data_IF_719941754420
#
_entry.id   IF_719941754420
#
_cell.length_a   1.000
_cell.length_b   1.000
_cell.length_c   1.000
_cell.angle_alpha   90.00
_cell.angle_beta   90.00
_cell.angle_gamma   90.00
#
_symmetry.space_group_name_H-M   'P 1'
#
loop_
_entity.id
_entity.type
_entity.pdbx_description
1 polymer ?
#
# COMPACT_ATOMS: atom_id res chain seq x y z
N UNK A 1 -3.14 15.22 -4.27
CA UNK A 1 -2.02 14.80 -4.41
C UNK A 1 -1.29 13.85 -5.49
N UNK A 2 -1.68 14.85 -6.82
CA UNK A 2 -0.83 14.56 -8.00
C UNK A 2 0.41 15.73 -7.48
N UNK A 3 0.33 16.80 -7.11
CA UNK A 3 1.38 18.21 -6.85
C UNK A 3 1.96 17.12 -5.87
N UNK A 4 2.25 16.26 -5.12
CA UNK A 4 2.41 15.65 -3.39
C UNK A 4 3.72 14.66 -3.90
N UNK A 5 3.10 14.22 -5.60
CA UNK A 5 4.21 13.04 -5.92
C UNK A 5 5.57 13.56 -5.80
N UNK A 6 6.32 13.74 -5.45
CA UNK A 6 7.46 14.05 -5.39
C UNK A 6 8.90 12.73 -5.50
N UNK A 7 8.25 11.69 -5.02
CA UNK A 7 9.05 10.36 -5.70
C UNK A 7 10.08 10.41 -6.41
N UNK A 8 11.05 10.48 -6.68
CA UNK A 8 12.37 9.93 -7.94
C UNK A 8 11.87 8.46 -8.34
N UNK A 9 11.82 7.64 -7.87
CA UNK A 9 11.57 6.33 -8.15
C UNK A 9 10.27 6.29 -8.64
N UNK A 10 9.07 6.77 -8.93
CA UNK A 10 8.29 7.07 -9.68
C UNK A 10 8.74 7.90 -11.09
N UNK A 11 9.22 8.78 -10.96
CA UNK A 11 9.27 9.38 -12.20
C UNK A 11 10.52 8.91 -12.73
N UNK A 12 11.27 8.53 -12.11
CA UNK A 12 12.80 7.67 -13.36
C UNK A 12 11.32 6.64 -13.96
N UNK A 13 11.35 5.56 -13.30
CA UNK A 13 10.33 4.11 -14.09
C UNK A 13 9.79 4.74 -14.71
N UNK A 14 8.76 5.36 -14.60
CA UNK A 14 7.56 5.94 -15.63
C UNK A 14 8.57 6.32 -16.84
N UNK A 15 9.61 7.64 -16.43
CA UNK A 15 10.04 8.17 -18.11
C UNK A 15 10.58 6.75 -18.55
N UNK A 16 11.71 5.87 -18.11
CA UNK A 16 12.19 4.90 -18.47
C UNK A 16 10.83 3.69 -19.37
N UNK A 17 10.12 3.89 -18.94
CA UNK A 17 9.33 2.16 -19.20
C UNK A 17 8.22 3.50 -20.58
N UNK A 18 8.30 4.69 -20.74
CA UNK A 18 7.38 5.21 -21.28
C UNK A 18 5.94 5.12 -20.64
N UNK A 19 5.45 5.33 -19.25
CA UNK A 19 4.56 4.97 -18.57
C UNK A 19 4.53 6.23 -17.49
N UNK A 20 4.93 6.95 -17.76
CA UNK A 20 4.93 8.13 -16.77
C UNK A 20 4.30 8.79 -15.56
N UNK A 21 2.50 8.45 -15.98
CA UNK A 21 1.42 8.37 -15.14
C UNK A 21 1.16 7.49 -14.50
N UNK A 22 2.26 6.06 -14.84
CA UNK A 22 1.51 4.67 -14.04
C UNK A 22 0.33 4.08 -14.23
N UNK A 23 0.20 4.35 -15.73
CA UNK A 23 -1.29 3.57 -15.90
C UNK A 23 -1.32 2.21 -16.06
N UNK A 24 -2.01 1.85 -15.52
CA UNK A 24 -2.29 0.01 -15.02
C UNK A 24 -2.81 -0.64 -15.96
N UNK A 25 -2.27 -1.81 -16.16
CA UNK A 25 -3.06 -2.57 -16.84
C UNK A 25 -4.40 -2.96 -17.02
N UNK A 26 -5.40 -2.31 -18.09
CA UNK A 26 -7.22 -2.41 -17.66
C UNK A 26 -7.43 -3.66 -17.07
N UNK A 27 -7.48 -5.19 -17.82
CA UNK A 27 -7.67 -6.17 -16.71
C UNK A 27 -7.21 -6.08 -15.06
N UNK A 28 -5.85 -5.57 -14.87
CA UNK A 28 -5.30 -5.45 -13.58
C UNK A 28 -6.45 -4.63 -13.14
N UNK A 29 -6.48 -3.44 -13.39
CA UNK A 29 -7.50 -2.30 -13.31
C UNK A 29 -8.37 -2.47 -12.59
N UNK A 30 -9.52 -3.50 -13.44
CA UNK A 30 -11.13 -4.19 -13.52
C UNK A 30 -10.60 -4.92 -12.35
N UNK A 31 -9.64 -5.83 -12.38
CA UNK A 31 -10.13 -6.54 -11.24
C UNK A 31 -9.38 -6.24 -9.72
N UNK A 32 -9.26 -5.01 -9.89
CA UNK A 32 -8.93 -4.40 -8.71
C UNK A 32 -9.95 -3.89 -7.90
N UNK A 33 -10.83 -3.07 -8.96
CA UNK A 33 -12.22 -2.47 -8.76
C UNK A 33 -12.97 -3.35 -8.24
N UNK A 34 -13.03 -4.39 -9.08
CA UNK A 34 -13.93 -5.77 -8.50
C UNK A 34 -14.05 -6.12 -7.23
N UNK A 35 -12.88 -6.27 -6.68
CA UNK A 35 -12.57 -6.89 -5.11
C UNK A 35 -13.08 -5.61 -4.69
N UNK A 36 -13.25 -4.57 -4.69
CA UNK A 36 -13.80 -3.13 -3.75
C UNK A 36 -15.18 -3.20 -3.89
N UNK A 37 -15.67 -4.06 -5.18
CA UNK A 37 -16.48 -3.39 -5.28
C UNK A 37 -16.92 -2.08 -6.05
N UNK A 38 -16.13 -1.10 -6.76
CA UNK A 38 -16.73 -0.34 -7.51
C UNK A 38 -16.70 -0.50 -8.98
N UNK A 39 -17.16 0.80 -9.36
CA UNK A 39 -17.12 0.95 -10.74
C UNK A 39 -15.65 1.88 -11.46
N UNK A 40 -15.64 1.60 -13.11
CA UNK A 40 -14.48 2.24 -13.39
C UNK A 40 -14.53 3.53 -13.66
N UNK A 41 -13.29 4.43 -12.63
CA UNK A 41 -13.90 5.68 -13.49
C UNK A 41 -12.79 5.94 -14.45
N UNK A 42 -13.69 7.38 -14.79
CA UNK A 42 -13.09 7.59 -16.32
C UNK A 42 -11.97 8.11 -16.28
N UNK A 43 -11.29 8.88 -15.12
CA UNK A 43 -9.71 9.52 -14.68
C UNK A 43 -9.45 8.93 -13.19
N UNK A 44 -8.06 8.41 -13.03
CA UNK A 44 -7.25 8.44 -12.25
C UNK A 44 -6.39 8.77 -12.06
N UNK A 45 -5.50 8.84 -10.58
CA UNK A 45 -3.78 8.92 -10.66
C UNK A 45 -3.41 7.83 -9.91
N UNK A 46 -2.56 7.48 -10.06
CA UNK A 46 -1.47 6.83 -9.57
C UNK A 46 -0.13 6.83 -9.40
N UNK A 47 0.09 6.35 -8.17
CA UNK A 47 1.39 6.27 -7.77
C UNK A 47 2.32 5.06 -7.08
N UNK A 48 3.52 4.14 -7.32
CA UNK A 48 4.49 3.86 -6.33
C UNK A 48 5.25 4.59 -5.15
N UNK A 49 5.48 4.06 -4.04
CA UNK A 49 6.14 4.35 -2.65
C UNK A 49 5.69 5.80 -2.50
N UNK A 50 4.28 5.66 -2.22
CA UNK A 50 3.50 6.72 -2.11
C UNK A 50 3.54 7.36 -0.25
N UNK A 51 3.75 8.50 -0.08
CA UNK A 51 4.40 8.81 1.46
C UNK A 51 2.77 9.21 2.04
N UNK A 52 2.73 8.32 3.34
CA UNK A 52 1.25 8.50 4.25
C UNK A 52 0.98 9.89 4.19
N UNK A 53 1.99 10.69 4.55
CA UNK A 53 2.32 12.31 5.06
C UNK A 53 1.48 13.18 3.84
N UNK A 54 2.13 12.78 3.02
CA UNK A 54 1.29 13.18 1.27
C UNK A 54 -0.32 12.93 1.22
N UNK A 55 -0.94 11.65 1.94
CA UNK A 55 -2.04 11.68 2.13
C UNK A 55 -2.95 12.53 2.74
N UNK A 56 -2.45 12.58 3.85
CA UNK A 56 -2.74 13.23 5.18
C UNK A 56 -2.68 15.05 4.73
N UNK A 57 -1.60 15.38 4.04
CA UNK A 57 -1.37 16.55 4.04
C UNK A 57 -2.38 17.31 2.32
N UNK A 58 -2.83 16.39 1.33
CA UNK A 58 -3.35 16.42 0.81
C UNK A 58 -4.87 16.55 1.41
N UNK A 59 -5.43 15.71 1.82
CA UNK A 59 -6.68 15.71 2.53
C UNK A 59 -6.81 16.84 2.98
N UNK A 60 -6.23 17.55 4.20
CA UNK A 60 -6.05 18.88 4.74
C UNK A 60 -6.16 20.26 3.58
N UNK A 61 -5.39 20.30 2.52
CA UNK A 61 -5.54 21.24 1.67
C UNK A 61 -6.75 20.74 1.03
N UNK A 62 -6.86 19.75 0.64
CA UNK A 62 -8.70 19.71 -0.36
C UNK A 62 -9.52 20.51 0.30
N UNK A 63 -9.61 20.18 2.21
CA UNK A 63 -10.87 20.11 2.79
C UNK A 63 -10.98 21.85 3.10
N UNK A 64 -10.17 22.84 2.17
CA UNK A 64 -10.23 24.19 2.26
C UNK A 64 -9.33 24.82 3.27
N UNK A 65 -8.75 23.74 4.25
CA UNK A 65 -7.73 24.23 5.56
C UNK A 65 -6.59 25.07 5.06
N UNK A 66 -5.95 26.35 5.67
CA UNK A 66 -4.93 26.91 5.68
C UNK A 66 -3.89 26.43 5.38
N UNK A 67 -3.32 26.87 3.92
CA UNK A 67 -1.90 27.03 3.79
C UNK A 67 -0.37 27.50 4.42
N UNK A 68 -0.88 27.50 5.52
CA UNK A 68 0.14 28.21 6.68
C UNK A 68 0.94 26.54 7.42
N UNK A 69 1.91 27.11 8.21
CA UNK A 69 2.58 26.06 8.99
C UNK A 69 1.28 25.98 9.79
N UNK A 70 1.19 24.05 10.62
CA UNK A 70 0.26 23.69 11.24
C UNK A 70 1.42 23.07 12.12
N UNK A 71 0.73 23.05 13.46
CA UNK A 71 0.97 22.26 14.46
C UNK A 71 0.99 20.51 13.86
N UNK A 72 2.23 20.20 14.44
CA UNK A 72 2.52 18.56 14.07
C UNK A 72 1.63 17.67 14.55
N UNK A 73 0.88 17.01 14.34
CA UNK A 73 0.37 15.63 14.70
C UNK A 73 1.44 14.50 14.13
N UNK A 74 2.19 13.97 15.57
CA UNK A 74 2.92 12.83 15.01
C UNK A 74 2.13 11.59 14.31
N UNK A 75 1.33 11.21 14.18
CA UNK A 75 0.59 10.25 13.89
C UNK A 75 0.20 10.47 12.34
N UNK A 76 -0.02 11.40 12.24
CA UNK A 76 -0.70 11.85 10.66
C UNK A 76 0.72 12.76 10.17
N UNK A 77 1.58 13.15 10.52
CA UNK A 77 2.48 13.49 9.89
C UNK A 77 3.75 13.18 10.78
N UNK A 78 4.51 12.30 10.58
CA UNK A 78 5.60 11.68 10.97
C UNK A 78 7.10 11.59 11.24
N UNK A 79 7.12 12.30 9.58
CA UNK A 79 8.17 12.85 8.66
C UNK A 79 8.87 11.53 8.77
N UNK A 80 8.68 10.50 8.40
CA UNK A 80 9.31 8.84 8.51
C UNK A 80 8.98 8.45 7.31
N UNK A 81 9.83 7.54 6.51
CA UNK A 81 9.15 7.04 5.35
C UNK A 81 8.29 5.73 5.56
N UNK A 82 7.40 5.94 6.10
CA UNK A 82 5.98 4.88 5.78
C UNK A 82 5.40 5.22 4.75
N UNK A 83 5.21 4.49 3.98
CA UNK A 83 4.91 4.42 2.02
C UNK A 83 3.75 3.71 2.22
N UNK A 84 2.92 3.69 0.95
CA UNK A 84 2.23 2.70 0.39
C UNK A 84 2.98 2.00 -0.71
N UNK A 85 3.13 0.99 -0.92
CA UNK A 85 3.82 0.36 -2.32
C UNK A 85 3.48 0.55 -3.67
N UNK A 86 1.34 0.74 -3.67
CA UNK A 86 0.72 1.77 -4.53
C UNK A 86 -0.13 2.21 -4.05
N UNK A 87 -0.62 3.25 -4.80
CA UNK A 87 -1.44 4.11 -4.56
C UNK A 87 -2.76 3.97 -5.93
N UNK A 88 -3.62 3.92 -5.87
CA UNK A 88 -5.17 4.89 -6.58
C UNK A 88 -6.07 5.66 -6.21
N UNK A 89 -5.70 6.67 -6.94
CA UNK A 89 -7.22 7.90 -6.43
C UNK A 89 -7.95 8.33 -7.71
N UNK A 90 -9.65 8.29 -7.18
CA UNK A 90 -9.71 8.80 -8.22
C UNK A 90 -11.28 9.24 -7.80
N UNK A 91 -12.01 9.83 -8.36
CA UNK A 91 -13.76 10.56 -8.05
C UNK A 91 -15.01 9.90 -8.76
N UNK A 92 -15.46 9.27 -8.20
CA UNK A 92 -16.89 8.32 -8.71
C UNK A 92 -18.10 9.33 -9.35
N UNK A 93 -18.37 8.89 -10.23
CA UNK A 93 -19.67 9.36 -11.02
C UNK A 93 -20.75 10.51 -9.93
N UNK A 94 -20.67 10.36 -8.38
CA UNK A 94 -21.26 11.02 -7.40
C UNK A 94 -20.61 11.54 -6.98
N UNK A 95 -19.42 12.30 -7.60
CA UNK A 95 -18.70 13.32 -6.89
C UNK A 95 -17.77 12.50 -5.02
N UNK A 96 -17.36 10.98 -5.52
CA UNK A 96 -16.92 10.51 -4.39
C UNK A 96 -15.25 10.32 -4.79
N UNK A 97 -14.53 10.42 -4.00
CA UNK A 97 -12.89 10.49 -3.63
C UNK A 97 -13.00 8.80 -2.68
N UNK A 98 -12.33 8.62 -4.01
CA UNK A 98 -11.90 7.09 -3.68
C UNK A 98 -10.03 7.16 -3.34
N UNK A 99 -9.73 6.65 -2.60
CA UNK A 99 -8.20 6.24 -2.07
C UNK A 99 -7.75 4.68 -1.76
N UNK A 100 -7.49 4.29 -2.95
CA UNK A 100 -7.13 2.87 -2.82
C UNK A 100 -5.51 2.73 -2.32
N UNK A 101 -5.37 1.62 -1.39
CA UNK A 101 -3.90 2.05 -0.91
C UNK A 101 -3.20 0.39 -1.17
N UNK A 102 -2.61 -0.27 -1.78
CA UNK A 102 -2.16 -1.36 -1.74
C UNK A 102 -0.77 -1.02 -1.53
N UNK A 103 -0.39 -2.92 -0.15
CA UNK A 103 0.93 -2.85 0.38
C UNK A 103 1.24 -3.97 -0.24
N UNK A 104 2.43 -4.78 -0.82
CA UNK A 104 2.82 -5.34 -1.47
C UNK A 104 3.72 -6.39 -0.22
N UNK A 105 3.97 -7.80 -0.50
CA UNK A 105 5.33 -8.46 0.24
C UNK A 105 5.27 -9.56 -1.04
N UNK A 106 6.55 -9.53 -1.11
CA UNK A 106 7.20 -10.48 -2.40
C UNK A 106 8.12 -11.84 -1.32
N UNK A 107 9.46 -11.50 -0.56
CA UNK A 107 10.14 -12.51 -0.06
C UNK A 107 9.04 -12.88 1.03
N UNK A 108 8.79 -11.70 2.36
CA UNK A 108 8.68 -11.93 3.43
C UNK A 108 7.00 -12.35 3.86
N UNK A 109 6.64 -12.49 4.52
CA UNK A 109 5.11 -12.57 4.98
C UNK A 109 4.91 -11.49 5.63
N UNK A 110 3.54 -11.06 5.45
CA UNK A 110 3.12 -9.85 6.43
C UNK A 110 2.72 -10.29 8.24
N UNK A 111 3.28 -9.43 9.04
CA UNK A 111 3.66 -9.87 10.30
C UNK A 111 2.04 -8.52 10.64
N UNK A 112 1.66 -9.53 11.81
CA UNK A 112 0.35 -8.42 12.65
C UNK A 112 1.28 -7.41 13.63
N UNK A 113 2.45 -7.10 13.77
CA UNK A 113 2.86 -6.22 14.06
C UNK A 113 2.79 -5.16 13.06
N UNK A 114 3.60 -4.97 12.03
CA UNK A 114 3.66 -4.63 10.84
C UNK A 114 2.27 -3.80 10.37
N UNK A 115 1.31 -4.32 9.93
CA UNK A 115 -0.12 -4.41 10.09
C UNK A 115 -0.79 -3.40 10.95
N UNK A 116 -0.75 -3.66 12.86
CA UNK A 116 -1.28 -3.16 13.38
C UNK A 116 -0.70 -1.48 13.06
N UNK A 117 0.85 -1.77 12.95
CA UNK A 117 1.66 -0.46 12.61
C UNK A 117 1.04 0.78 11.47
N UNK A 118 1.13 0.11 10.39
CA UNK A 118 0.16 0.20 9.83
C UNK A 118 -1.38 1.09 9.37
N UNK A 119 -1.96 -0.24 10.17
CA UNK A 119 -3.55 0.13 10.50
C UNK A 119 -3.91 1.49 11.73
N UNK A 120 -2.92 1.40 13.02
CA UNK A 120 -2.73 2.72 13.76
C UNK A 120 -2.60 4.30 12.67
N UNK A 121 -1.65 3.94 12.18
CA UNK A 121 -1.61 5.05 11.06
C UNK A 121 -2.94 5.94 9.98
N UNK A 122 -3.02 5.11 9.71
CA UNK A 122 -4.07 4.92 8.52
C UNK A 122 -5.40 4.85 9.75
N UNK A 123 -5.46 4.50 10.67
CA UNK A 123 -7.14 5.14 11.55
C UNK A 123 -6.80 6.99 12.05
N UNK A 124 -5.44 7.22 11.93
CA UNK A 124 -5.62 8.70 13.09
C UNK A 124 -6.13 9.20 11.61
N UNK A 125 -5.63 8.65 10.33
CA UNK A 125 -5.97 10.15 8.99
C UNK A 125 -6.97 9.72 8.77
N UNK A 126 -8.10 8.59 8.64
CA UNK A 126 -9.11 8.19 7.88
C UNK A 126 -10.48 8.02 9.28
N UNK A 127 -9.70 8.18 10.39
CA UNK A 127 -10.61 7.66 11.40
C UNK A 127 -10.68 5.93 11.56
N UNK A 128 -11.64 4.92 12.57
CA UNK A 128 -12.01 3.93 12.73
C UNK A 128 -12.71 3.07 11.53
N UNK A 129 -13.68 4.07 10.85
CA UNK A 129 -14.73 4.23 10.00
C UNK A 129 -14.37 4.56 8.43
N UNK A 130 -13.02 5.17 8.46
CA UNK A 130 -12.56 5.66 7.09
C UNK A 130 -13.70 7.35 6.69
N UNK A 131 -14.25 8.01 7.89
CA UNK A 131 -15.25 8.70 7.20
C UNK A 131 -14.98 10.19 8.12
N UNK A 132 -13.72 10.38 8.67
CA UNK A 132 -13.13 11.78 8.98
C UNK A 132 -13.43 12.88 7.92
N UNK A 133 -12.90 12.16 6.49
CA UNK A 133 -12.83 13.57 6.01
C UNK A 133 -14.35 13.19 4.55
N UNK A 134 -14.96 14.18 4.59
CA UNK A 134 -16.61 14.02 4.00
C UNK A 134 -16.26 13.85 2.27
N UNK A 135 -17.13 13.14 2.05
CA UNK A 135 -16.95 12.63 0.37
C UNK A 135 -15.46 11.75 0.02
N UNK A 136 -14.67 11.44 0.90
CA UNK A 136 -13.44 10.14 0.96
C UNK A 136 -13.91 8.97 1.32
N UNK A 137 -13.02 8.12 0.40
CA UNK A 137 -13.93 6.64 0.95
C UNK A 137 -12.19 5.95 0.20
N UNK A 138 -11.70 6.14 2.22
CA UNK A 138 -10.24 5.05 1.70
C UNK A 138 -10.83 3.88 1.65
N UNK A 139 -9.90 2.57 0.30
CA UNK A 139 -9.81 1.06 0.57
C UNK A 139 -8.11 0.76 1.02
N UNK A 140 -8.09 -0.32 1.54
CA UNK A 140 -6.99 -1.16 1.34
C UNK A 140 -6.74 -2.29 0.85
N UNK A 141 -5.85 -2.71 0.29
CA UNK A 141 -5.51 -4.07 -0.16
C UNK A 141 -4.49 -4.91 0.52
N UNK A 142 -3.99 -5.59 0.42
CA UNK A 142 -2.89 -6.59 0.68
C UNK A 142 -2.53 -7.06 -0.59
N UNK A 143 -1.63 -7.06 -1.08
CA UNK A 143 -0.58 -7.58 -2.36
C UNK A 143 0.72 -8.71 -2.08
N UNK A 144 0.22 -9.72 -2.38
CA UNK A 144 1.24 -11.19 -1.90
C UNK A 144 1.13 -12.34 -2.79
N UNK A 145 1.92 -13.39 -3.24
CA UNK A 145 2.16 -13.83 -3.75
C UNK A 145 0.93 -15.14 -3.62
N UNK A 146 1.28 -15.61 -2.14
CA UNK A 146 0.22 -16.60 -0.93
C UNK A 146 -1.04 -15.91 -0.10
N UNK A 147 -2.04 -16.25 -0.25
CA UNK A 147 -3.14 -15.17 0.46
C UNK A 147 -2.20 -15.54 1.97
N UNK A 148 -2.23 -14.63 2.90
CA UNK A 148 -2.32 -14.66 4.48
C UNK A 148 -2.73 -14.98 4.68
N UNK A 149 -2.70 -16.36 5.82
CA UNK A 149 -3.88 -16.80 7.04
C UNK A 149 -3.52 -16.87 7.93
N UNK A 150 -2.49 -16.15 9.04
CA UNK A 150 -2.41 -15.79 10.12
C UNK A 150 -2.70 -14.20 10.66
N UNK A 151 -3.38 -13.45 10.02
CA UNK A 151 -3.48 -11.66 10.05
C UNK A 151 -4.54 -11.95 10.99
N UNK A 152 -4.30 -10.96 12.35
CA UNK A 152 -5.44 -10.38 13.13
C UNK A 152 -6.10 -9.77 12.47
N UNK A 153 -7.22 -9.74 12.04
CA UNK A 153 -8.39 -8.63 11.34
C UNK A 153 -9.04 -7.53 12.93
N UNK A 154 -9.08 -8.35 14.13
CA UNK A 154 -10.35 -8.01 14.80
C UNK A 154 -10.02 -6.23 14.91
N UNK A 155 -8.82 -6.04 15.27
CA UNK A 155 -8.08 -4.05 15.40
C UNK A 155 -8.04 -3.48 14.38
N UNK A 156 -8.67 -3.83 13.17
CA UNK A 156 -8.29 -2.93 11.92
C UNK A 156 -9.38 -2.05 11.52
N UNK A 157 -9.15 -0.69 11.24
CA UNK A 157 -10.17 0.54 10.63
C UNK A 157 -11.46 -0.58 9.71
N UNK A 158 -12.78 -0.46 9.63
CA UNK A 158 -13.39 -1.04 9.00
C UNK A 158 -13.51 -1.38 6.93
N UNK A 159 -12.58 0.11 6.96
CA UNK A 159 -11.95 -0.23 5.21
C UNK A 159 -10.83 -0.98 4.96
N UNK A 160 -10.49 -1.00 5.91
CA UNK A 160 -9.27 -2.03 6.04
C UNK A 160 -9.62 -3.94 5.49
N UNK A 161 -10.88 -4.40 6.36
CA UNK A 161 -11.38 -5.59 6.30
C UNK A 161 -12.61 -5.42 5.30
N UNK A 162 -12.33 -6.92 4.47
CA UNK A 162 -13.07 -7.45 3.30
C UNK A 162 -14.33 -7.34 4.08
N UNK A 163 -15.56 -7.06 3.14
CA UNK A 163 -16.78 -6.77 3.83
C UNK A 163 -17.68 -8.35 3.71
N UNK A 164 -16.98 -9.05 2.76
CA UNK A 164 -17.58 -10.04 2.70
C UNK A 164 -17.19 -11.36 3.82
N UNK A 165 -15.87 -11.68 4.33
CA UNK A 165 -15.49 -12.12 5.21
C UNK A 165 -14.59 -11.39 6.14
N UNK A 166 -14.84 -11.41 7.54
CA UNK A 166 -13.68 -10.57 8.77
C UNK A 166 -11.93 -10.29 8.35
N UNK A 167 -12.03 -11.05 6.92
CA UNK A 167 -10.67 -11.21 6.46
C UNK A 167 -9.29 -9.45 6.17
N UNK A 168 -9.08 -9.47 5.35
CA UNK A 168 -7.82 -8.99 4.67
C UNK A 168 -8.65 -8.61 3.01
N UNK A 169 -8.79 -7.63 2.53
CA UNK A 169 -8.87 -8.21 0.89
C UNK A 169 -7.64 -7.87 -0.14
N UNK A 170 -7.38 -9.23 -0.64
CA UNK A 170 -6.14 -9.75 -1.12
C UNK A 170 -6.34 -10.12 -2.50
N UNK A 171 -5.33 -9.63 -3.07
CA UNK A 171 -4.71 -9.17 -4.68
C UNK A 171 -3.26 -10.07 -4.97
N UNK A 172 -3.35 -11.02 -5.84
CA UNK A 172 -2.55 -11.85 -6.05
C UNK A 172 -1.53 -11.02 -6.78
N UNK A 173 -0.36 -11.27 -6.12
CA UNK A 173 0.84 -10.66 -6.79
C UNK A 173 1.77 -11.90 -7.21
N UNK A 174 1.77 -11.44 -8.74
CA UNK A 174 2.77 -12.41 -9.50
C UNK A 174 4.06 -12.50 -9.58
N UNK A 175 4.84 -13.32 -9.12
CA UNK A 175 6.49 -13.06 -8.93
C UNK A 175 7.04 -14.45 -10.03
N UNK A 176 7.40 -14.46 -10.88
CA UNK A 176 8.68 -15.22 -11.55
C UNK A 176 8.86 -16.49 -10.52
N UNK A 177 8.86 -17.77 -10.98
CA UNK A 177 9.71 -18.94 -10.02
C UNK A 177 10.95 -18.67 -10.14
N UNK A 178 11.52 -19.35 -8.93
CA UNK A 178 12.91 -19.70 -8.73
C UNK A 178 13.92 -18.58 -8.46
N UNK A 179 12.92 -17.42 -7.90
CA UNK A 179 13.88 -16.18 -7.33
C UNK A 179 14.72 -16.01 -6.31
N UNK A 180 16.14 -15.72 -6.00
CA UNK A 180 16.85 -16.06 -5.42
C UNK A 180 16.81 -14.73 -4.24
N UNK A 181 17.56 -15.13 -3.17
CA UNK A 181 17.79 -14.20 -1.96
C UNK A 181 18.97 -14.33 -1.61
N UNK A 182 19.80 -13.11 -1.15
CA UNK A 182 20.71 -13.38 -0.19
C UNK A 182 20.55 -13.13 1.04
N UNK A 183 20.97 -13.82 1.79
CA UNK A 183 20.82 -13.90 3.44
C UNK A 183 21.89 -13.96 4.31
N UNK A 184 21.77 -13.10 5.20
CA UNK A 184 23.08 -12.93 6.36
C UNK A 184 23.28 -14.38 7.21
N UNK A 185 24.31 -15.02 7.03
CA UNK A 185 24.29 -16.13 7.61
C UNK A 185 25.76 -16.15 8.35
N UNK A 186 25.22 -17.14 9.51
CA UNK A 186 26.85 -17.75 10.42
C UNK A 186 27.91 -18.14 9.53
N UNK A 187 29.34 -18.90 10.02
CA UNK A 187 30.21 -19.59 9.14
C UNK A 187 29.83 -20.89 9.18
N UNK A 188 28.47 -21.46 9.87
CA UNK A 188 28.17 -22.52 9.75
C UNK A 188 26.79 -22.10 8.44
N UNK A 189 26.50 -21.36 7.86
CA UNK A 189 25.49 -21.60 6.69
C UNK A 189 24.18 -21.17 7.60
N UNK A 190 23.96 -21.33 8.62
CA UNK A 190 22.40 -20.64 9.60
C UNK A 190 22.21 -19.28 9.31
N UNK A 191 20.78 -18.76 9.15
CA UNK A 191 20.35 -17.28 8.87
C UNK A 191 20.41 -16.74 9.95
N UNK A 192 21.14 -15.95 10.42
CA UNK A 192 21.39 -14.86 12.05
C UNK A 192 21.47 -12.99 10.89
N UNK A 193 20.78 -12.97 12.47
CA UNK A 193 20.83 -11.26 12.53
C UNK A 193 22.33 -10.55 12.90
N UNK A 194 23.34 -11.49 12.99
CA UNK A 194 24.95 -10.67 13.43
C UNK A 194 25.62 -11.53 12.62
N UNK A 195 25.33 -12.59 11.31
CA UNK A 195 25.88 -13.12 11.19
C UNK A 195 27.65 -12.54 9.58
N UNK A 196 28.45 -12.93 10.31
CA UNK A 196 29.59 -12.26 9.29
C UNK A 196 29.58 -13.00 8.05
N UNK A 197 29.20 -13.98 7.30
CA UNK A 197 28.37 -14.80 6.13
C UNK A 197 27.58 -14.06 5.45
N UNK A 198 27.23 -14.56 4.09
CA UNK A 198 26.48 -14.95 3.57
C UNK A 198 26.16 -16.07 2.28
N UNK A 199 24.67 -16.31 2.47
CA UNK A 199 24.40 -17.31 1.46
C UNK A 199 23.25 -16.84 0.40
N UNK A 200 23.31 -17.54 -0.80
CA UNK A 200 22.22 -17.55 -1.64
C UNK A 200 21.01 -18.87 -1.28
N UNK A 201 19.77 -18.37 -1.54
CA UNK A 201 18.65 -19.25 -1.07
C UNK A 201 17.42 -18.70 -1.96
N UNK A 202 16.71 -19.91 -2.03
CA UNK A 202 15.57 -19.72 -3.10
C UNK A 202 14.26 -19.05 -2.65
N UNK A 203 13.46 -18.30 -2.89
CA UNK A 203 12.63 -17.42 -2.20
C UNK A 203 11.13 -18.49 -2.09
N UNK A 204 10.84 -19.06 -3.50
CA UNK A 204 10.23 -20.34 -3.43
C UNK A 204 10.66 -21.26 -4.64
N UNK A 205 10.72 -22.39 -4.25
CA UNK A 205 10.63 -23.74 -5.00
C UNK A 205 9.52 -24.20 -5.20
N UNK A 206 9.11 -23.90 -6.54
CA UNK A 206 8.01 -25.40 -7.30
C UNK A 206 8.09 -26.32 -6.48
N UNK A 207 6.90 -26.81 -5.84
CA UNK A 207 6.86 -28.03 -5.74
C UNK A 207 6.72 -29.04 -6.59
N UNK A 208 8.39 -29.69 -6.86
CA UNK A 208 8.63 -31.18 -8.06
C UNK A 208 7.19 -31.84 -7.72
#
# INVERSE_FOLDING_TARGET
MKSFNRKERFHLVGQLLGNSEFNLDPNLFRKILDLLDLDTPTYYFSAMDYHLDWIFASLELASGQYDGPKERNNLCINATNEDVDFLLAFVDDLGITHIVMIEAKGDTSFTNKQLQSKANRLNEIFGPSGKKWPNVVPHFLICSPTQPSQLQTSKLPSFMRNKKDDGLIWFRLYMPANQRKVTRCDVNGNSSQNGTHWKIEYIRTLKS
#
